data_IF_370391573826
#
_entry.id   IF_370391573826
#
_cell.length_a   1.000
_cell.length_b   1.000
_cell.length_c   1.000
_cell.angle_alpha   90.00
_cell.angle_beta   90.00
_cell.angle_gamma   90.00
#
_symmetry.space_group_name_H-M   'P 1'
#
loop_
_entity.id
_entity.type
_entity.pdbx_description
1 polymer ?
#
# COMPACT_ATOMS: atom_id res chain seq x y z
N UNK A 1 -76.88 7.03 -36.95
CA UNK A 1 -76.07 7.59 -38.04
C UNK A 1 -74.51 6.97 -37.81
N UNK A 2 -74.06 5.94 -38.53
CA UNK A 2 -73.62 5.90 -39.33
C UNK A 2 -72.44 7.08 -39.93
N UNK A 3 -70.63 6.66 -39.87
CA UNK A 3 -70.43 5.60 -40.47
C UNK A 3 -68.81 5.29 -40.18
N UNK A 4 -68.74 4.58 -40.68
CA UNK A 4 -67.48 3.44 -40.42
C UNK A 4 -66.08 4.28 -41.26
N UNK A 5 -65.01 3.78 -41.45
CA UNK A 5 -63.90 3.69 -42.04
C UNK A 5 -62.66 3.00 -42.04
N UNK A 6 -62.34 1.72 -42.63
CA UNK A 6 -61.20 1.11 -42.96
C UNK A 6 -60.04 1.80 -42.83
N UNK A 7 -58.99 0.88 -42.57
CA UNK A 7 -57.67 1.26 -42.52
C UNK A 7 -56.92 0.50 -42.38
N UNK A 8 -56.41 0.04 -43.81
CA UNK A 8 -55.51 -1.14 -43.51
C UNK A 8 -53.98 -1.57 -43.21
N UNK A 9 -53.53 -2.47 -42.83
CA UNK A 9 -52.54 -3.14 -42.69
C UNK A 9 -51.33 -2.43 -43.62
N UNK A 10 -50.32 -2.38 -43.27
CA UNK A 10 -48.93 -2.96 -44.13
C UNK A 10 -47.69 -2.61 -42.73
N UNK A 11 -47.31 -4.26 -42.42
CA UNK A 11 -46.42 -4.64 -41.27
C UNK A 11 -45.45 -5.00 -42.57
N UNK A 12 -43.98 -3.60 -42.21
CA UNK A 12 -42.86 -4.38 -42.93
C UNK A 12 -42.18 -5.12 -41.95
N UNK A 13 -41.89 -6.26 -41.93
CA UNK A 13 -40.82 -7.03 -41.64
C UNK A 13 -39.33 -6.76 -42.19
N UNK A 14 -38.72 -5.87 -40.94
CA UNK A 14 -37.24 -5.81 -41.75
C UNK A 14 -36.34 -7.17 -40.98
N UNK A 15 -35.47 -7.86 -41.86
CA UNK A 15 -35.37 -8.89 -41.36
C UNK A 15 -33.57 -8.74 -41.55
N UNK A 16 -32.92 -8.41 -40.31
CA UNK A 16 -31.72 -7.66 -40.70
C UNK A 16 -30.21 -9.05 -40.54
N UNK A 17 -30.03 -9.66 -41.47
CA UNK A 17 -29.19 -11.00 -41.78
C UNK A 17 -27.86 -10.04 -41.11
N UNK A 18 -27.32 -10.53 -39.87
CA UNK A 18 -26.62 -10.89 -39.44
C UNK A 18 -25.03 -11.25 -40.24
N UNK A 19 -24.17 -10.76 -41.08
CA UNK A 19 -23.29 -11.77 -41.53
C UNK A 19 -22.06 -11.92 -40.15
N UNK A 20 -22.34 -13.04 -39.39
CA UNK A 20 -20.99 -12.71 -38.95
C UNK A 20 -19.91 -13.81 -39.75
N UNK A 21 -18.65 -13.15 -39.33
CA UNK A 21 -17.04 -13.50 -39.78
C UNK A 21 -16.98 -14.63 -38.74
N UNK A 22 -17.33 -16.02 -39.36
CA UNK A 22 -16.59 -17.63 -39.41
C UNK A 22 -15.46 -17.26 -39.52
N UNK A 23 -14.46 -17.07 -38.21
CA UNK A 23 -12.72 -17.36 -38.56
C UNK A 23 -12.23 -18.86 -38.09
N UNK A 24 -11.92 -19.86 -39.05
CA UNK A 24 -11.70 -20.68 -39.20
C UNK A 24 -10.87 -20.61 -37.79
N UNK A 25 -11.05 -22.16 -36.90
CA UNK A 25 -10.25 -22.71 -35.69
C UNK A 25 -8.63 -23.32 -36.15
N UNK A 26 -8.05 -22.85 -37.18
CA UNK A 26 -7.14 -23.41 -37.44
C UNK A 26 -5.61 -22.98 -37.14
N UNK A 27 -5.41 -21.40 -36.74
CA UNK A 27 -4.19 -20.66 -36.20
C UNK A 27 -4.41 -19.93 -35.69
N UNK A 28 -4.78 -20.58 -34.20
CA UNK A 28 -4.34 -19.15 -32.63
C UNK A 28 -2.91 -19.78 -32.16
N UNK A 29 -2.16 -18.98 -32.35
CA UNK A 29 -0.60 -19.70 -32.08
C UNK A 29 -0.67 -18.94 -30.59
N UNK A 30 -1.62 -19.14 -29.64
CA UNK A 30 -1.42 -18.93 -28.12
C UNK A 30 -2.05 -20.23 -27.61
N UNK A 31 -1.73 -21.15 -27.42
CA UNK A 31 -1.72 -22.07 -26.41
C UNK A 31 -2.25 -21.42 -25.04
N UNK A 32 -3.41 -21.87 -24.45
CA UNK A 32 -4.19 -21.55 -23.95
C UNK A 32 -3.22 -21.82 -22.06
N UNK A 33 -2.25 -22.84 -22.16
CA UNK A 33 -1.88 -23.41 -20.95
C UNK A 33 -0.13 -22.32 -20.96
N UNK A 34 0.33 -21.43 -21.80
CA UNK A 34 1.43 -20.69 -22.03
C UNK A 34 0.96 -19.23 -21.23
N UNK A 35 0.37 -19.11 -20.34
CA UNK A 35 -0.48 -17.70 -19.45
C UNK A 35 0.06 -18.57 -17.75
N UNK A 36 1.27 -19.10 -17.79
CA UNK A 36 0.86 -19.51 -15.85
C UNK A 36 2.07 -18.55 -15.69
N UNK A 37 2.27 -17.72 -16.18
CA UNK A 37 3.79 -16.65 -15.80
C UNK A 37 2.90 -16.04 -14.69
N UNK A 38 3.49 -16.58 -13.21
CA UNK A 38 2.91 -16.49 -11.89
C UNK A 38 3.66 -14.69 -12.09
N UNK A 39 2.42 -13.43 -11.69
CA UNK A 39 2.80 -11.87 -12.00
C UNK A 39 3.78 -11.77 -11.21
N UNK A 40 4.69 -12.25 -10.38
CA UNK A 40 5.65 -11.87 -9.20
C UNK A 40 6.96 -11.91 -9.80
N UNK A 41 7.12 -11.59 -11.05
CA UNK A 41 8.50 -10.88 -11.22
C UNK A 41 8.53 -9.26 -10.90
N UNK A 42 8.36 -9.11 -9.71
CA UNK A 42 8.96 -8.14 -9.38
C UNK A 42 10.32 -7.73 -9.49
N UNK A 43 10.61 -6.42 -9.82
CA UNK A 43 11.88 -6.02 -10.20
C UNK A 43 13.35 -6.40 -9.83
N UNK A 44 14.12 -6.60 -10.48
CA UNK A 44 15.78 -6.28 -10.45
C UNK A 44 16.47 -5.31 -9.15
N UNK A 45 15.86 -5.77 -7.57
CA UNK A 45 16.17 -5.33 -6.58
C UNK A 45 16.52 -6.38 -5.69
N UNK A 46 17.55 -6.26 -4.31
CA UNK A 46 18.04 -6.79 -3.48
C UNK A 46 16.59 -7.20 -3.24
N UNK A 47 16.80 -8.71 -2.58
CA UNK A 47 15.45 -8.97 -1.82
C UNK A 47 15.95 -8.98 -0.47
N UNK A 48 16.82 -8.86 0.24
CA UNK A 48 16.71 -8.28 1.42
C UNK A 48 16.64 -6.96 1.43
N UNK A 49 16.32 -6.64 2.93
CA UNK A 49 16.09 -5.41 3.65
C UNK A 49 17.26 -4.82 3.61
N UNK A 50 17.85 -3.50 3.18
CA UNK A 50 16.59 -2.72 3.42
C UNK A 50 15.68 -2.46 2.13
N UNK A 51 15.80 -3.18 1.05
CA UNK A 51 15.76 -3.13 -0.29
C UNK A 51 13.84 -3.54 -0.22
N UNK A 52 12.78 -3.34 -1.10
CA UNK A 52 12.22 -3.71 -1.80
C UNK A 52 10.86 -3.06 -2.86
N UNK A 53 9.43 -2.85 -2.64
CA UNK A 53 8.65 -2.74 -3.34
C UNK A 53 7.68 -2.14 -2.51
N UNK A 54 7.19 -0.93 -3.37
CA UNK A 54 5.87 0.08 -3.45
C UNK A 54 4.72 -0.69 -4.19
N UNK A 55 3.51 -0.46 -4.00
CA UNK A 55 2.45 -1.35 -5.01
C UNK A 55 1.04 -1.43 -4.36
N UNK A 56 1.21 -0.99 -2.36
CA UNK A 56 -0.02 -1.94 -2.36
C UNK A 56 -1.23 -0.66 -2.52
N UNK A 57 -2.34 -1.03 -2.84
CA UNK A 57 -3.50 -0.22 -3.05
C UNK A 57 -3.99 0.91 -1.59
N UNK A 58 -3.79 2.15 -1.50
CA UNK A 58 -4.16 3.04 -0.64
C UNK A 58 -5.70 2.47 -0.08
N UNK A 59 -6.71 2.38 -1.31
CA UNK A 59 -8.12 2.68 -0.98
C UNK A 59 -8.73 1.00 0.33
N UNK A 60 -7.65 -0.14 0.23
CA UNK A 60 -7.62 -1.10 1.28
C UNK A 60 -7.51 -0.65 2.40
N UNK A 61 -5.69 -0.02 2.20
CA UNK A 61 -5.00 0.72 3.53
C UNK A 61 -6.31 1.60 4.73
N UNK A 62 -6.81 2.01 3.65
CA UNK A 62 -7.28 3.05 4.11
C UNK A 62 -9.33 2.72 4.69
N UNK A 63 -9.29 1.88 4.37
CA UNK A 63 -10.80 1.10 4.64
C UNK A 63 -10.91 1.02 5.84
N UNK A 64 -12.29 0.84 6.70
CA UNK A 64 -12.27 0.89 8.04
C UNK A 64 -12.67 -0.37 8.83
N UNK A 65 -12.78 -1.05 7.84
CA UNK A 65 -12.90 -2.47 8.23
C UNK A 65 -11.03 -3.34 8.05
N UNK A 66 -10.66 -2.98 7.36
CA UNK A 66 -8.86 -3.15 7.38
C UNK A 66 -8.13 -2.00 8.49
N UNK A 67 -8.57 -1.64 9.06
CA UNK A 67 -7.75 -0.58 10.10
C UNK A 67 -8.33 -0.97 11.44
N UNK A 68 -10.13 -1.52 11.33
CA UNK A 68 -10.12 -2.56 12.58
C UNK A 68 -9.69 -3.67 12.59
N UNK A 69 -9.32 -4.51 11.73
CA UNK A 69 -8.45 -5.75 11.89
C UNK A 69 -7.20 -5.46 12.20
N UNK A 70 -6.60 -4.29 11.66
CA UNK A 70 -4.53 -3.84 12.12
C UNK A 70 -5.04 -3.68 13.87
N UNK A 71 -5.76 -2.97 13.72
CA UNK A 71 -5.59 -2.70 15.13
C UNK A 71 -5.75 -3.96 16.10
N UNK A 72 -6.90 -4.81 15.75
CA UNK A 72 -7.34 -6.39 16.19
C UNK A 72 -5.98 -6.88 16.16
N UNK A 73 -5.63 -7.58 15.16
CA UNK A 73 -3.70 -7.80 14.85
C UNK A 73 -3.10 -7.08 15.83
N UNK A 74 -2.87 -6.18 15.80
CA UNK A 74 -1.92 -5.49 16.58
C UNK A 74 -1.41 -5.51 18.64
N UNK A 75 -2.97 -6.67 18.87
CA UNK A 75 -3.19 -6.80 20.49
C UNK A 75 -3.13 -7.74 20.42
N UNK A 76 -2.38 -9.18 19.32
CA UNK A 76 -2.46 -10.46 19.57
C UNK A 76 -1.06 -11.31 19.13
N UNK A 77 -0.68 -12.20 18.96
CA UNK A 77 0.16 -12.69 18.26
C UNK A 77 -0.29 -12.81 16.21
N UNK A 78 0.17 -12.64 15.55
CA UNK A 78 -0.15 -12.91 14.06
C UNK A 78 -0.50 -14.25 13.54
N UNK A 79 0.12 -15.90 14.73
CA UNK A 79 -0.02 -16.88 14.18
C UNK A 79 -1.14 -17.45 15.29
N UNK A 80 -2.24 -17.68 14.98
CA UNK A 80 -3.12 -18.56 16.19
C UNK A 80 -2.54 -19.96 16.15
N UNK A 81 -1.68 -19.78 17.62
CA UNK A 81 -0.81 -21.03 18.11
C UNK A 81 0.66 -21.72 17.10
N UNK A 82 0.73 -22.88 16.97
CA UNK A 82 1.61 -23.61 16.33
C UNK A 82 1.12 -24.06 15.17
N UNK A 83 0.04 -23.36 14.63
CA UNK A 83 -0.99 -23.63 13.13
C UNK A 83 0.03 -22.76 11.68
N UNK A 84 0.60 -21.66 12.43
CA UNK A 84 1.39 -20.37 11.20
C UNK A 84 -0.02 -19.68 10.75
N UNK A 85 -1.53 -19.72 10.96
CA UNK A 85 -2.50 -19.33 10.59
C UNK A 85 -2.79 -17.42 10.91
N UNK A 86 -2.85 -16.92 10.21
CA UNK A 86 -3.51 -15.76 10.44
C UNK A 86 -4.94 -15.86 11.32
N UNK A 87 -5.61 -15.06 12.46
CA UNK A 87 -6.77 -15.52 12.61
C UNK A 87 -7.97 -15.02 12.26
N UNK A 88 -9.23 -15.06 12.80
CA UNK A 88 -10.40 -14.71 12.04
C UNK A 88 -10.41 -13.47 12.26
N UNK A 89 -10.62 -12.40 11.17
CA UNK A 89 -10.95 -11.11 10.80
C UNK A 89 -12.32 -10.90 9.97
N UNK A 90 -12.73 -10.75 10.98
CA UNK A 90 -14.43 -10.41 9.39
C UNK A 90 -14.52 -9.17 9.75
N UNK A 91 -14.20 -8.31 10.17
CA UNK A 91 -13.91 -6.87 9.54
C UNK A 91 -13.32 -6.77 8.25
N UNK A 92 -12.49 -7.40 8.01
CA UNK A 92 -11.68 -7.24 6.98
C UNK A 92 -12.18 -7.75 5.63
N UNK A 93 -12.32 -6.93 4.57
CA UNK A 93 -12.66 -7.67 3.46
C UNK A 93 -11.75 -8.39 2.43
N UNK A 94 -12.25 -9.48 1.77
CA UNK A 94 -12.02 -10.61 0.95
C UNK A 94 -10.94 -10.03 0.09
N UNK A 95 -11.59 -8.95 -0.35
CA UNK A 95 -10.71 -7.98 -2.05
C UNK A 95 -9.37 -6.99 -0.77
N UNK A 96 -9.44 -6.94 0.42
CA UNK A 96 -8.61 -6.33 0.51
C UNK A 96 -7.49 -6.90 1.61
N UNK A 97 -7.36 -8.41 1.26
CA UNK A 97 -6.14 -9.33 1.99
C UNK A 97 -5.03 -8.74 1.98
N UNK A 98 -4.83 -8.06 1.15
CA UNK A 98 -3.48 -7.54 0.48
C UNK A 98 -2.68 -6.56 1.64
N UNK A 99 -3.51 -5.94 2.14
CA UNK A 99 -3.58 -5.06 3.66
C UNK A 99 -2.34 -6.09 4.58
N UNK A 100 -3.10 -7.26 4.91
CA UNK A 100 -2.28 -8.05 5.74
C UNK A 100 -0.87 -8.62 4.93
N UNK A 101 -0.90 -8.94 3.58
CA UNK A 101 0.17 -9.21 3.33
C UNK A 101 1.58 -8.05 3.27
N UNK A 102 0.50 -6.63 3.31
CA UNK A 102 1.38 -5.27 3.62
C UNK A 102 1.96 -5.41 4.58
N UNK A 103 1.29 -5.65 5.71
CA UNK A 103 1.66 -5.70 7.31
C UNK A 103 2.65 -6.77 7.86
N UNK A 104 2.42 -8.30 6.87
CA UNK A 104 3.18 -9.10 7.52
C UNK A 104 4.86 -9.09 7.06
N UNK A 105 4.69 -8.25 5.45
CA UNK A 105 6.20 -8.27 5.26
C UNK A 105 6.76 -7.17 5.89
N UNK A 106 5.91 -6.12 6.02
CA UNK A 106 6.81 -4.49 6.62
C UNK A 106 7.37 -5.51 8.24
N UNK A 107 6.63 -6.50 8.93
CA UNK A 107 6.88 -6.66 10.44
C UNK A 107 7.79 -7.90 10.56
N UNK A 108 7.71 -9.01 9.95
CA UNK A 108 7.96 -10.20 10.24
C UNK A 108 9.79 -10.23 8.84
N UNK A 109 10.61 -11.03 9.68
CA UNK A 109 11.84 -10.74 8.70
C UNK A 109 11.82 -12.26 7.74
N UNK A 110 12.29 -12.50 6.72
CA UNK A 110 12.61 -13.42 5.30
C UNK A 110 12.34 -14.85 5.94
N UNK A 111 12.66 -15.51 7.29
CA UNK A 111 12.36 -17.05 8.19
C UNK A 111 10.91 -16.98 8.12
N UNK A 112 10.14 -15.87 8.81
CA UNK A 112 8.76 -16.13 9.07
C UNK A 112 7.39 -15.93 7.72
N UNK A 113 6.69 -16.47 7.89
CA UNK A 113 5.46 -16.46 7.12
C UNK A 113 4.50 -16.94 7.62
N UNK A 114 3.06 -16.98 7.68
CA UNK A 114 2.14 -17.07 7.76
C UNK A 114 0.66 -17.33 6.90
N UNK A 115 -0.03 -17.84 6.97
CA UNK A 115 -1.09 -18.79 6.26
C UNK A 115 -2.28 -18.04 6.37
N UNK A 116 -2.76 -17.30 5.03
CA UNK A 116 -4.15 -16.51 5.31
C UNK A 116 -4.97 -17.46 5.32
N UNK A 117 -6.16 -17.96 5.84
CA UNK A 117 -6.97 -19.24 6.13
C UNK A 117 -8.28 -18.68 4.92
N UNK A 118 -8.21 -17.63 4.67
CA UNK A 118 -9.75 -17.06 3.76
C UNK A 118 -9.36 -17.52 1.85
N UNK A 119 -7.93 -16.65 1.59
CA UNK A 119 -7.76 -17.03 0.73
C UNK A 119 -6.50 -18.14 0.11
N UNK A 120 -5.79 -18.83 1.28
CA UNK A 120 -5.23 -19.64 1.45
C UNK A 120 -3.88 -19.72 0.63
N UNK A 121 -3.60 -18.07 0.82
CA UNK A 121 -2.06 -17.82 0.56
C UNK A 121 -1.08 -17.65 1.93
N UNK A 122 0.17 -18.23 1.44
CA UNK A 122 1.06 -17.58 2.40
C UNK A 122 1.52 -16.41 2.36
N UNK A 123 1.67 -15.30 3.45
CA UNK A 123 2.23 -14.41 3.28
C UNK A 123 3.93 -14.70 4.34
N UNK A 124 4.99 -13.78 3.35
CA UNK A 124 6.24 -14.00 3.78
C UNK A 124 7.09 -12.76 3.98
N UNK A 125 7.26 -12.72 5.53
CA UNK A 125 8.27 -11.84 6.26
C UNK A 125 9.06 -11.02 5.32
N UNK A 126 9.70 -9.77 5.23
CA UNK A 126 10.51 -9.17 4.15
C UNK A 126 11.58 -8.28 5.29
N UNK A 127 11.40 -7.22 6.15
CA UNK A 127 12.21 -6.26 6.58
C UNK A 127 12.43 -6.15 8.01
N UNK A 128 11.52 -7.25 8.53
CA UNK A 128 11.27 -7.72 10.09
C UNK A 128 11.59 -6.57 11.20
N UNK A 129 10.69 -5.34 10.88
CA UNK A 129 10.89 -3.97 11.89
C UNK A 129 9.61 -4.62 13.27
N UNK A 130 9.41 -5.70 13.04
CA UNK A 130 8.54 -5.79 14.27
C UNK A 130 8.45 -7.68 14.33
N UNK A 131 9.47 -8.20 14.32
CA UNK A 131 9.36 -9.98 13.99
C UNK A 131 9.03 -10.50 15.40
N UNK A 132 8.52 -9.99 16.70
CA UNK A 132 7.99 -10.36 17.61
C UNK A 132 6.91 -10.46 17.60
N UNK A 133 6.18 -9.67 16.61
CA UNK A 133 4.99 -9.90 16.29
C UNK A 133 4.16 -11.09 15.95
N UNK A 134 5.83 -11.65 15.26
CA UNK A 134 4.46 -14.05 15.16
C UNK A 134 4.40 -14.43 16.35
N UNK A 135 4.74 -14.22 17.72
CA UNK A 135 4.51 -14.68 18.97
C UNK A 135 3.80 -14.10 19.85
N UNK A 136 3.61 -12.82 19.78
CA UNK A 136 3.05 -11.70 20.78
C UNK A 136 1.76 -10.92 20.11
N UNK A 137 1.52 -9.80 20.76
CA UNK A 137 1.26 -8.32 20.01
C UNK A 137 2.36 -7.34 19.70
N UNK A 138 1.76 -6.49 18.91
CA UNK A 138 2.95 -5.67 18.74
C UNK A 138 3.44 -4.62 19.87
N UNK A 139 4.52 -4.81 19.61
CA UNK A 139 4.79 -3.73 21.19
C UNK A 139 4.74 -1.94 20.54
N UNK A 140 4.61 -1.15 21.50
CA UNK A 140 4.31 0.24 20.82
C UNK A 140 5.19 0.87 20.03
N UNK A 141 6.43 0.85 19.99
CA UNK A 141 7.49 0.49 18.84
C UNK A 141 7.83 -0.01 17.42
N UNK A 142 7.32 -1.06 17.36
CA UNK A 142 6.99 -2.26 16.47
C UNK A 142 5.16 -1.99 15.69
N UNK A 143 4.47 -1.39 16.36
CA UNK A 143 3.19 -0.66 15.87
C UNK A 143 3.54 0.70 14.80
N UNK A 144 4.63 1.66 15.62
CA UNK A 144 4.89 2.64 14.79
C UNK A 144 6.00 2.71 13.60
N UNK A 145 6.98 1.57 13.54
CA UNK A 145 7.24 0.93 12.34
C UNK A 145 6.75 0.43 11.83
N UNK A 146 5.93 -0.56 11.67
CA UNK A 146 5.09 -1.34 10.77
C UNK A 146 4.09 -0.89 10.25
N UNK A 147 3.49 0.84 10.86
CA UNK A 147 2.79 1.45 10.23
C UNK A 147 3.29 2.61 9.58
N UNK A 148 4.80 3.15 10.02
CA UNK A 148 5.75 3.64 8.59
C UNK A 148 5.33 3.02 7.46
N UNK A 149 6.45 2.00 7.57
CA UNK A 149 6.49 1.07 6.58
C UNK A 149 5.19 0.46 5.30
N UNK A 150 4.47 0.23 5.81
CA UNK A 150 3.06 0.15 5.07
C UNK A 150 2.64 1.43 4.50
N UNK A 151 2.64 2.37 5.65
CA UNK A 151 2.38 3.88 4.43
C UNK A 151 3.40 3.99 3.38
N UNK A 152 4.79 4.21 3.44
CA UNK A 152 5.37 4.06 2.30
C UNK A 152 5.27 3.14 1.64
N UNK A 153 4.75 2.02 1.55
CA UNK A 153 4.58 1.04 0.63
C UNK A 153 3.02 1.43 -0.62
N UNK A 154 2.75 2.23 -0.16
CA UNK A 154 1.63 2.32 -0.84
C UNK A 154 1.74 3.18 -2.14
N UNK A 155 0.82 3.14 -3.07
CA UNK A 155 0.97 3.89 -4.25
C UNK A 155 0.21 3.25 -5.28
N UNK A 156 -1.09 4.47 -5.39
CA UNK A 156 -1.87 4.50 -6.23
C UNK A 156 -1.73 4.09 -7.85
N UNK A 157 -0.63 4.58 -7.99
CA UNK A 157 -0.54 4.60 -9.33
C UNK A 157 -0.21 3.29 -10.18
N UNK A 158 -0.49 1.57 -9.39
CA UNK A 158 0.17 0.41 -9.28
C UNK A 158 1.01 -0.04 -10.30
N UNK A 159 1.87 0.83 -10.56
CA UNK A 159 3.68 0.45 -10.76
C UNK A 159 4.04 0.13 -9.22
N UNK A 160 4.42 -0.61 -9.55
CA UNK A 160 5.77 -1.54 -8.30
C UNK A 160 7.25 -1.14 -8.69
N UNK A 161 7.70 0.35 -8.07
CA UNK A 161 8.79 0.43 -7.92
C UNK A 161 9.58 -0.10 -6.81
N UNK A 162 10.79 -0.30 -7.66
CA UNK A 162 11.94 -0.55 -6.61
C UNK A 162 12.18 0.72 -5.43
N UNK A 163 11.79 0.34 -4.24
CA UNK A 163 12.02 1.13 -3.13
C UNK A 163 13.34 0.80 -1.72
N UNK A 164 14.11 1.95 -1.73
CA UNK A 164 14.93 1.81 -0.40
C UNK A 164 14.09 2.17 0.81
N UNK A 165 14.56 1.71 2.34
CA UNK A 165 13.61 2.18 2.89
C UNK A 165 14.64 1.98 4.36
N UNK A 166 14.45 3.17 4.76
CA UNK A 166 15.58 4.14 5.52
C UNK A 166 15.23 4.80 7.01
N UNK A 167 15.66 4.53 8.39
CA UNK A 167 15.17 4.68 9.38
C UNK A 167 16.02 4.35 10.76
N UNK A 168 16.07 4.91 11.84
CA UNK A 168 16.78 4.44 13.01
C UNK A 168 16.29 2.69 13.35
N UNK A 169 16.63 2.18 12.42
CA UNK A 169 16.42 0.87 13.07
C UNK A 169 17.00 -0.19 12.50
N UNK A 170 17.83 -1.56 13.21
CA UNK A 170 18.99 -2.30 12.85
C UNK A 170 18.65 -3.00 11.58
N UNK A 171 17.85 -2.77 10.73
CA UNK A 171 16.77 -3.45 9.79
C UNK A 171 17.02 -3.01 8.00
N UNK A 172 16.98 -1.39 8.48
CA UNK A 172 16.97 -0.77 7.95
C UNK A 172 17.80 0.32 8.17
N UNK A 173 19.08 0.35 8.42
CA UNK A 173 19.79 1.74 8.59
C UNK A 173 20.80 1.82 7.20
N UNK A 174 20.58 3.22 7.17
CA UNK A 174 21.58 3.66 5.88
C UNK A 174 22.84 3.30 5.48
N UNK A 175 22.68 3.06 4.29
CA UNK A 175 23.88 2.18 3.47
C UNK A 175 24.45 3.59 2.73
N UNK A 176 25.16 4.35 2.40
CA UNK A 176 25.85 5.19 1.32
C UNK A 176 25.76 4.58 0.02
N UNK A 177 26.31 3.65 0.04
CA UNK A 177 26.28 2.75 -1.39
C UNK A 177 24.83 2.52 -1.60
N UNK A 178 24.07 1.95 -1.11
CA UNK A 178 22.65 1.67 -1.72
C UNK A 178 21.82 3.32 -2.21
N UNK A 179 22.18 4.36 -1.64
CA UNK A 179 21.68 5.67 -2.30
C UNK A 179 22.05 6.33 -2.82
N UNK A 180 23.14 5.63 -4.05
CA UNK A 180 23.63 5.83 -5.12
C UNK A 180 22.89 4.77 -6.40
N UNK A 181 22.07 4.35 -5.95
CA UNK A 181 21.60 3.39 -6.44
C UNK A 181 19.68 3.55 -6.35
N UNK A 182 19.43 4.04 -5.42
CA UNK A 182 17.94 4.70 -5.35
C UNK A 182 18.26 6.10 -5.07
N UNK A 183 18.82 6.69 -5.67
CA UNK A 183 19.16 8.19 -5.77
C UNK A 183 18.37 9.33 -5.69
N UNK A 184 16.57 9.03 -5.86
CA UNK A 184 15.79 9.82 -5.42
C UNK A 184 15.07 9.52 -3.89
N UNK A 185 15.40 10.61 -3.59
CA UNK A 185 14.54 10.63 -2.10
C UNK A 185 13.17 11.36 -2.27
N UNK A 186 12.21 10.17 -1.65
CA UNK A 186 10.60 10.56 -2.14
C UNK A 186 10.48 11.45 -0.40
N UNK A 187 10.31 10.72 0.22
CA UNK A 187 9.44 11.00 1.45
C UNK A 187 9.96 10.91 2.96
N UNK A 188 9.29 11.21 3.81
CA UNK A 188 9.56 9.98 5.57
C UNK A 188 8.14 10.12 6.07
N UNK A 189 7.75 8.86 6.26
CA UNK A 189 6.38 8.79 7.15
C UNK A 189 6.49 8.49 8.60
N UNK A 190 5.69 8.65 9.27
CA UNK A 190 5.84 7.87 10.73
C UNK A 190 3.86 8.03 10.47
N UNK A 191 3.62 7.15 12.24
CA UNK A 191 1.85 6.66 12.71
C UNK A 191 1.80 5.83 13.33
N UNK A 192 0.90 5.57 14.41
CA UNK A 192 0.43 4.35 14.94
C UNK A 192 -0.99 4.20 14.71
N UNK A 193 -1.10 3.30 13.65
CA UNK A 193 -2.66 2.42 13.32
C UNK A 193 -2.98 2.14 14.25
N UNK A 194 -2.09 0.88 14.72
CA UNK A 194 -2.63 -0.03 16.07
C UNK A 194 -3.04 0.38 17.03
N UNK A 195 -2.34 1.27 17.68
CA UNK A 195 -2.83 1.85 18.99
C UNK A 195 -3.78 3.64 18.66
N UNK A 196 -4.70 3.63 17.69
CA UNK A 196 -5.31 4.64 17.30
C UNK A 196 -6.55 4.75 17.69
N UNK A 197 -7.16 5.56 18.57
CA UNK A 197 -8.15 5.69 19.73
C UNK A 197 -9.57 6.34 18.94
N UNK A 198 -8.93 6.90 17.41
CA UNK A 198 -10.50 7.60 16.66
C UNK A 198 -11.31 6.36 16.64
N UNK A 199 -12.54 6.87 16.83
CA UNK A 199 -13.81 6.09 16.59
C UNK A 199 -13.88 5.60 14.72
N UNK A 200 -14.02 4.45 14.32
CA UNK A 200 -14.25 4.01 13.18
C UNK A 200 -15.31 3.79 12.28
N UNK A 201 -15.35 5.05 11.24
CA UNK A 201 -16.32 5.00 10.98
C UNK A 201 -16.21 5.44 9.55
N UNK A 202 -17.05 4.88 8.44
CA UNK A 202 -16.81 4.62 7.19
C UNK A 202 -16.89 6.09 6.73
N UNK A 203 -15.86 6.00 5.50
CA UNK A 203 -15.62 7.75 5.16
C UNK A 203 -14.97 8.84 6.11
N UNK A 204 -14.24 8.17 7.08
CA UNK A 204 -13.75 9.40 7.81
C UNK A 204 -11.99 8.49 8.10
N UNK A 205 -11.62 9.27 8.36
CA UNK A 205 -9.43 8.35 8.73
C UNK A 205 -9.97 8.27 9.95
N UNK A 206 -9.62 6.74 10.24
CA UNK A 206 -9.77 6.20 11.65
C UNK A 206 -8.03 6.51 12.38
N UNK A 207 -7.23 6.96 11.56
CA UNK A 207 -5.60 7.49 12.65
C UNK A 207 -5.39 8.44 11.46
N UNK A 208 -3.77 9.38 11.76
CA UNK A 208 -3.67 9.93 11.43
C UNK A 208 -2.11 9.31 10.92
N UNK A 209 -1.80 9.14 9.72
CA UNK A 209 -0.19 9.16 9.18
C UNK A 209 0.04 10.27 8.81
N UNK A 210 1.87 10.76 9.19
CA UNK A 210 2.03 11.92 9.00
C UNK A 210 3.39 11.85 8.16
N UNK A 211 3.33 12.68 6.69
CA UNK A 211 4.58 12.40 6.39
C UNK A 211 4.82 13.61 5.78
N UNK A 212 6.48 13.79 5.82
CA UNK A 212 6.77 14.97 4.74
C UNK A 212 7.42 14.72 3.53
N UNK A 213 7.54 15.12 2.33
CA UNK A 213 8.40 14.93 1.18
C UNK A 213 9.95 15.76 1.79
N UNK A 214 10.89 15.14 0.90
CA UNK A 214 12.14 15.28 0.63
C UNK A 214 12.19 16.29 -0.58
N UNK A 215 12.89 17.32 -0.49
CA UNK A 215 13.31 18.45 -1.39
C UNK A 215 13.10 17.74 -3.39
N UNK A 216 13.57 16.95 -3.38
CA UNK A 216 13.74 16.26 -4.83
C UNK A 216 12.60 15.64 -5.11
N UNK A 217 11.88 15.37 -4.72
CA UNK A 217 10.32 15.06 -4.67
C UNK A 217 9.31 16.03 -4.95
N UNK A 218 9.66 17.07 -4.20
CA UNK A 218 8.79 18.76 -3.90
C UNK A 218 9.28 19.05 -5.52
N UNK A 219 10.52 18.98 -6.04
CA UNK A 219 11.09 19.88 -7.19
C UNK A 219 10.69 18.74 -8.66
N UNK A 220 10.86 17.32 -8.06
CA UNK A 220 10.68 16.82 -9.64
C UNK A 220 8.98 16.25 -9.68
N UNK A 221 8.26 16.14 -8.98
CA UNK A 221 6.61 15.55 -8.89
C UNK A 221 5.60 16.51 -8.59
N UNK A 222 5.51 17.39 -9.68
CA UNK A 222 4.42 18.51 -9.39
C UNK A 222 3.46 17.80 -8.53
N UNK A 223 2.45 19.22 -7.85
CA UNK A 223 1.27 19.23 -7.35
C UNK A 223 -0.14 18.24 -8.31
N UNK A 224 -0.72 17.21 -8.20
CA UNK A 224 -1.72 16.88 -8.72
C UNK A 224 -3.25 17.20 -8.49
N UNK A 225 -3.79 18.01 -8.82
CA UNK A 225 -5.36 18.39 -8.73
C UNK A 225 -5.08 19.06 -7.44
N UNK A 226 -4.02 20.03 -7.66
CA UNK A 226 -3.88 21.08 -6.23
C UNK A 226 -3.39 20.51 -4.74
N UNK A 227 -3.22 19.64 -4.75
CA UNK A 227 -2.47 18.58 -3.63
C UNK A 227 -1.08 18.29 -3.97
N UNK A 228 -0.41 18.20 -2.71
CA UNK A 228 1.11 17.43 -2.78
C UNK A 228 1.07 16.45 -3.51
N UNK A 229 1.80 16.15 -4.51
CA UNK A 229 2.35 14.69 -5.04
C UNK A 229 1.70 13.36 -4.46
N UNK A 230 2.45 13.46 -3.12
CA UNK A 230 2.96 12.50 -1.98
C UNK A 230 1.28 12.18 -1.62
N UNK A 231 0.13 13.20 -1.73
CA UNK A 231 -1.25 12.81 -1.24
C UNK A 231 -1.64 12.00 -2.41
N UNK A 232 -1.57 12.58 -3.68
CA UNK A 232 -1.97 11.52 -4.44
C UNK A 232 -1.70 10.34 -4.32
N UNK A 233 -0.09 9.81 -4.01
CA UNK A 233 0.24 8.01 -4.20
C UNK A 233 -0.10 7.66 -2.82
N UNK A 234 -0.30 7.84 -1.60
CA UNK A 234 -0.58 7.63 -0.67
C UNK A 234 -2.35 7.77 -0.54
N UNK A 235 -3.08 8.38 -0.54
CA UNK A 235 -4.34 9.20 -0.41
C UNK A 235 -5.45 8.76 -1.71
N UNK A 236 -4.34 8.80 -2.81
CA UNK A 236 -5.89 8.61 -4.11
C UNK A 236 -6.79 7.17 -4.09
N UNK A 237 -7.81 7.36 -4.62
CA UNK A 237 -9.54 6.97 -4.62
C UNK A 237 -9.62 6.38 -2.61
N UNK A 238 -8.89 6.63 -2.05
CA UNK A 238 -9.39 6.45 -0.97
C UNK A 238 -10.63 7.30 -0.45
N UNK A 239 -10.95 8.35 -1.01
CA UNK A 239 -11.35 9.75 -0.44
C UNK A 239 -11.16 10.62 0.80
N UNK A 240 -12.30 10.72 1.56
CA UNK A 240 -12.68 11.12 2.98
C UNK A 240 -11.29 10.26 3.90
N UNK A 241 -11.52 8.56 3.87
CA UNK A 241 -10.87 8.03 4.54
C UNK A 241 -9.79 8.13 4.93
N UNK A 242 -9.12 8.66 3.23
CA UNK A 242 -7.52 9.13 3.58
C UNK A 242 -7.59 9.73 5.10
N UNK A 243 -6.15 9.07 5.77
CA UNK A 243 -6.07 10.25 7.22
C UNK A 243 -4.41 10.58 7.26
N UNK A 244 -3.91 11.16 6.07
CA UNK A 244 -2.79 11.79 5.48
C UNK A 244 -2.54 12.71 6.00
N UNK A 245 -1.38 13.55 6.69
CA UNK A 245 -1.39 14.85 7.62
C UNK A 245 0.52 15.24 6.87
N UNK A 246 -0.04 15.84 5.82
CA UNK A 246 0.90 16.31 5.10
C UNK A 246 1.84 17.46 5.64
N UNK A 247 3.10 17.49 6.26
CA UNK A 247 4.09 18.38 6.89
C UNK A 247 4.81 19.18 6.02
N UNK A 248 4.47 19.42 5.34
CA UNK A 248 5.63 19.54 4.36
C UNK A 248 7.12 19.62 3.91
N UNK A 249 7.94 20.17 3.44
CA UNK A 249 9.21 19.58 3.52
C UNK A 249 9.83 19.01 4.54
N UNK A 250 10.63 17.89 4.71
CA UNK A 250 11.14 17.34 6.11
C UNK A 250 11.95 18.17 6.60
N UNK A 251 13.20 18.74 5.95
CA UNK A 251 13.99 19.90 6.57
C UNK A 251 13.33 20.71 6.97
N UNK A 252 12.46 21.15 7.17
CA UNK A 252 11.38 22.16 7.89
C UNK A 252 10.80 21.66 9.12
N UNK A 253 9.81 20.31 8.74
CA UNK A 253 8.73 19.86 9.64
C UNK A 253 9.53 18.62 10.54
N UNK A 254 10.98 18.47 10.49
CA UNK A 254 11.38 17.25 11.01
C UNK A 254 12.80 17.90 11.85
N UNK A 255 13.45 16.96 12.43
CA UNK A 255 14.85 17.36 13.33
C UNK A 255 15.75 16.30 12.70
N UNK A 256 17.03 15.92 12.27
CA UNK A 256 17.73 14.68 12.19
C UNK A 256 18.21 13.87 12.83
N UNK A 257 17.99 12.59 13.04
CA UNK A 257 18.48 11.41 13.91
C UNK A 257 19.08 10.41 13.18
N UNK A 258 19.82 9.98 13.77
CA UNK A 258 21.08 9.35 13.53
C UNK A 258 22.53 9.83 14.19
N UNK A 259 23.50 8.92 14.01
CA UNK A 259 24.89 9.30 14.15
C UNK A 259 25.18 10.82 13.22
N UNK A 260 25.41 10.40 12.55
CA UNK A 260 25.32 11.56 11.32
C UNK A 260 24.27 12.36 10.39
N UNK A 261 22.73 12.11 11.44
CA UNK A 261 21.84 12.98 10.90
C UNK A 261 21.19 12.50 9.62
N UNK A 262 21.10 11.19 9.24
CA UNK A 262 20.89 10.19 8.63
C UNK A 262 19.31 9.96 8.19
N UNK A 263 18.21 10.16 9.57
CA UNK A 263 16.90 10.13 9.51
C UNK A 263 16.74 11.55 9.80
N UNK A 264 15.63 11.27 9.74
CA UNK A 264 14.46 12.10 9.89
C UNK A 264 13.91 11.97 11.72
N UNK A 265 13.65 12.78 12.49
CA UNK A 265 12.44 12.78 13.53
C UNK A 265 11.41 13.51 13.29
N UNK A 266 10.38 13.56 12.64
CA UNK A 266 9.65 14.32 12.44
C UNK A 266 8.01 14.17 13.49
N UNK A 267 7.54 15.57 13.83
CA UNK A 267 5.86 15.50 14.62
C UNK A 267 4.96 16.18 14.10
N UNK A 268 3.80 16.15 14.21
CA UNK A 268 2.36 16.27 13.96
C UNK A 268 2.94 18.36 14.44
N UNK A 269 2.03 18.77 13.81
CA UNK A 269 2.19 20.44 14.17
C UNK A 269 0.84 20.68 15.45
N UNK A 270 1.84 21.38 16.12
CA UNK A 270 1.67 21.64 17.39
C UNK A 270 1.89 20.53 18.86
N UNK A 271 3.01 19.64 17.64
CA UNK A 271 3.43 17.88 19.01
C UNK A 271 4.14 18.69 19.89
N UNK A 272 5.06 17.99 20.93
CA UNK A 272 5.81 18.61 21.68
C UNK A 272 7.03 17.58 21.56
N UNK A 273 7.04 16.24 20.93
CA UNK A 273 7.58 15.30 21.00
C UNK A 273 8.23 14.85 19.45
N UNK A 274 9.29 14.66 18.89
CA UNK A 274 9.45 13.90 17.53
C UNK A 274 9.30 12.55 17.88
N UNK A 275 9.24 11.97 16.45
CA UNK A 275 8.69 10.36 16.93
C UNK A 275 10.00 10.28 16.26
N UNK A 276 10.83 9.12 16.94
CA UNK A 276 11.96 8.83 16.02
C UNK A 276 11.60 7.31 15.29
N UNK A 277 10.30 6.98 15.02
CA UNK A 277 10.03 6.06 14.59
C UNK A 277 9.50 6.09 12.78
N UNK A 278 10.22 7.29 12.49
CA UNK A 278 10.29 7.65 10.88
C UNK A 278 10.86 6.70 9.81
N UNK A 279 10.20 6.38 8.47
CA UNK A 279 10.68 5.83 7.62
C UNK A 279 11.13 6.41 6.50
N UNK A 280 12.27 7.07 5.95
CA UNK A 280 13.28 7.50 4.87
C UNK A 280 12.40 6.21 3.59
N UNK A 281 11.69 7.04 2.59
CA UNK A 281 11.73 6.03 1.13
C UNK A 281 12.75 6.87 0.06
N UNK A 282 13.25 6.21 -0.41
CA UNK A 282 14.02 6.12 -1.85
C UNK A 282 13.57 5.56 -3.16
N UNK A 283 13.89 5.62 -3.72
CA UNK A 283 13.19 5.20 -5.04
C UNK A 283 14.26 4.69 -5.74
N UNK A 284 14.15 4.14 -6.54
CA UNK A 284 15.36 3.76 -7.34
C UNK A 284 15.51 4.09 -9.29
N UNK A 285 13.61 4.56 -9.43
CA UNK A 285 13.75 5.24 -10.96
C UNK A 285 12.80 6.35 -10.43
N UNK A 286 13.11 7.32 -10.86
CA UNK A 286 12.91 8.70 -10.50
C UNK A 286 11.47 9.46 -11.48
N UNK A 287 11.17 9.04 -12.28
CA UNK A 287 10.15 8.73 -13.34
C UNK A 287 8.90 8.23 -12.68
N UNK A 288 9.44 7.78 -11.52
CA UNK A 288 7.67 6.95 -10.95
C UNK A 288 6.54 8.11 -10.61
N UNK A 289 7.00 9.26 -10.58
CA UNK A 289 6.06 10.24 -10.21
C UNK A 289 5.02 10.49 -11.30
N UNK A 290 5.05 9.33 -12.79
CA UNK A 290 4.29 9.85 -13.49
C UNK A 290 3.63 8.17 -14.60
#
# INVERSE_FOLDING_TARGET
>A
MKSSYLLLVLLASSTALLNGCVLSEEENPFDAEDFDVGLETAGYGGYDPPFGSNGYGPPCFWDSGSQQALRDLGKVALTSGASGKLPALPTLLASCREVLKNAVECALNASQSVDDPVNGLTYQGHWGLADEWYYGGLTTDGKRWVTACMVQRLNVLGAHVDILLEGNHPRIVENLANDATYDFEESSAYGNLFDSRATIVPGRPAFSAYVCSELEQIQQCPASGGLPWIDHRICDQAGNSCGLVYLGACQTACIPNGPAGEYWSCKPSGAILYNPHTIRVQLKDPTSCF
#
